data_IF_025062757619
#
_entry.id   IF_025062757619
#
_cell.length_a   1.000
_cell.length_b   1.000
_cell.length_c   1.000
_cell.angle_alpha   90.00
_cell.angle_beta   90.00
_cell.angle_gamma   90.00
#
_symmetry.space_group_name_H-M   'P 1'
#
loop_
_entity.id
_entity.type
_entity.pdbx_description
1 polymer ?
#
# COMPACT_ATOMS: atom_id res chain seq x y z
N UNK A 1 -29.11 12.37 32.98
CA UNK A 1 -29.12 10.70 32.77
C UNK A 1 -30.22 10.80 32.05
N UNK A 2 -30.54 9.50 30.94
CA UNK A 2 -30.00 10.12 29.48
C UNK A 2 -30.56 9.49 28.61
N UNK A 3 -30.67 9.97 27.13
CA UNK A 3 -31.00 9.74 26.12
C UNK A 3 -29.84 8.80 25.10
N UNK A 4 -29.28 8.09 24.91
CA UNK A 4 -29.03 7.06 24.17
C UNK A 4 -29.52 7.70 22.85
N UNK A 5 -28.49 7.45 21.79
CA UNK A 5 -28.17 7.12 20.39
C UNK A 5 -26.85 6.64 19.74
N UNK A 6 -27.21 5.49 19.98
CA UNK A 6 -25.98 4.79 18.80
C UNK A 6 -25.15 5.66 17.71
N UNK A 7 -24.01 5.67 18.06
CA UNK A 7 -22.97 5.19 17.01
C UNK A 7 -23.12 4.08 16.09
N UNK A 8 -23.15 4.54 14.56
CA UNK A 8 -23.06 3.50 13.73
C UNK A 8 -23.04 4.67 12.15
N UNK A 9 -22.12 4.93 11.71
CA UNK A 9 -22.06 6.17 10.72
C UNK A 9 -20.65 5.05 9.94
N UNK A 10 -20.58 3.85 10.25
CA UNK A 10 -19.16 3.59 9.07
C UNK A 10 -19.87 2.55 7.68
N UNK A 11 -19.07 2.81 6.89
CA UNK A 11 -19.77 1.92 6.05
C UNK A 11 -18.75 0.97 5.95
N UNK A 12 -19.04 -0.34 6.65
CA UNK A 12 -18.21 -1.32 6.69
C UNK A 12 -18.91 -2.02 5.30
N UNK A 13 -17.53 -1.53 4.63
CA UNK A 13 -18.22 -2.76 3.22
C UNK A 13 -16.94 -3.55 3.40
N UNK A 14 -17.88 -5.22 3.65
CA UNK A 14 -17.76 -6.15 3.83
C UNK A 14 -16.76 -6.68 2.27
N UNK A 15 -16.15 -6.52 1.86
CA UNK A 15 -16.07 -7.03 0.46
C UNK A 15 -15.13 -8.11 0.87
N UNK A 16 -15.81 -9.24 0.64
CA UNK A 16 -15.36 -10.56 0.31
C UNK A 16 -14.43 -10.57 -0.67
N UNK A 17 -12.99 -10.42 -0.11
CA UNK A 17 -11.88 -10.92 -0.93
C UNK A 17 -12.00 -12.25 -1.11
N UNK A 18 -13.41 -12.80 -2.42
CA UNK A 18 -12.66 -13.99 -2.94
C UNK A 18 -11.72 -13.73 -3.82
N UNK A 19 -10.39 -14.48 -3.42
CA UNK A 19 -9.29 -14.48 -3.91
C UNK A 19 -9.79 -15.40 -5.34
N UNK A 20 -9.58 -14.82 -6.51
CA UNK A 20 -10.48 -15.81 -7.93
C UNK A 20 -9.12 -16.58 -8.14
N UNK A 21 -9.33 -17.95 -7.40
CA UNK A 21 -8.40 -18.75 -7.51
C UNK A 21 -8.53 -18.70 -9.54
N UNK A 22 -7.97 -18.22 -10.24
CA UNK A 22 -8.29 -18.54 -12.03
C UNK A 22 -6.90 -19.10 -12.26
N UNK A 23 -6.75 -20.43 -12.27
CA UNK A 23 -5.32 -21.46 -13.00
C UNK A 23 -4.52 -21.94 -12.25
N UNK A 24 -4.44 -22.91 -11.91
CA UNK A 24 -3.40 -23.18 -11.97
C UNK A 24 -2.30 -23.54 -11.15
N UNK A 25 -1.53 -22.49 -10.38
CA UNK A 25 -0.35 -22.24 -9.78
C UNK A 25 -1.08 -22.51 -7.97
N UNK A 26 -2.01 -22.56 -7.83
CA UNK A 26 -2.07 -21.74 -6.00
C UNK A 26 -2.86 -23.22 -5.43
N UNK A 27 -3.28 -24.20 -6.01
CA UNK A 27 -3.73 -25.75 -5.61
C UNK A 27 -2.88 -26.12 -3.80
N UNK A 28 -1.54 -26.31 -3.75
CA UNK A 28 -0.78 -26.26 -2.58
C UNK A 28 -0.81 -25.74 -1.69
N UNK A 29 -1.07 -24.14 -2.37
CA UNK A 29 -1.74 -23.41 -0.93
C UNK A 29 -2.99 -23.03 -0.65
N UNK A 30 -3.60 -23.22 -1.61
CA UNK A 30 -5.08 -23.46 -0.71
C UNK A 30 -5.28 -24.99 0.20
N UNK A 31 -4.86 -25.98 -0.28
CA UNK A 31 -4.44 -27.13 0.55
C UNK A 31 -3.64 -26.72 1.96
N UNK A 32 -3.35 -25.77 2.14
CA UNK A 32 -2.17 -25.28 3.53
C UNK A 32 -3.11 -24.38 4.02
N UNK A 33 -4.06 -23.51 4.17
CA UNK A 33 -4.64 -22.80 3.75
C UNK A 33 -6.39 -22.96 3.92
N UNK A 34 -6.97 -24.17 4.31
CA UNK A 34 -8.21 -24.43 4.21
C UNK A 34 -9.50 -23.50 4.92
N UNK A 35 -8.98 -22.51 5.95
CA UNK A 35 -9.74 -21.82 6.53
C UNK A 35 -9.86 -20.08 5.85
N UNK A 36 -8.75 -20.01 5.15
CA UNK A 36 -8.40 -18.52 4.52
C UNK A 36 -9.79 -18.12 3.70
N UNK A 37 -10.39 -18.88 3.52
CA UNK A 37 -12.09 -18.09 2.84
C UNK A 37 -13.06 -17.92 3.63
N UNK A 38 -12.86 -18.12 5.09
CA UNK A 38 -13.62 -17.90 5.70
C UNK A 38 -13.06 -16.58 6.68
N UNK A 39 -12.04 -16.12 6.34
CA UNK A 39 -11.69 -14.97 7.23
C UNK A 39 -12.18 -13.65 6.42
N UNK A 40 -12.90 -12.92 6.58
CA UNK A 40 -13.56 -11.71 6.54
C UNK A 40 -12.53 -10.53 7.32
N UNK A 41 -12.31 -9.91 6.25
CA UNK A 41 -11.29 -8.78 6.61
C UNK A 41 -12.31 -7.50 6.28
N UNK A 42 -12.91 -6.58 7.52
CA UNK A 42 -13.39 -5.64 7.26
C UNK A 42 -12.68 -4.30 6.86
N UNK A 43 -12.81 -3.99 5.74
CA UNK A 43 -12.30 -2.79 4.77
C UNK A 43 -12.77 -1.22 5.15
N UNK A 44 -11.76 -0.68 5.73
CA UNK A 44 -13.01 0.55 6.27
C UNK A 44 -12.20 1.68 4.98
N UNK A 45 -12.88 1.88 3.81
CA UNK A 45 -12.42 2.21 3.00
C UNK A 45 -13.19 4.05 2.77
N UNK A 46 -13.95 4.43 3.11
CA UNK A 46 -15.00 5.75 3.03
C UNK A 46 -15.82 5.91 4.09
N UNK A 47 -15.89 7.00 4.82
CA UNK A 47 -17.08 7.25 5.74
C UNK A 47 -18.14 8.12 4.62
N UNK A 48 -19.47 8.51 4.99
CA UNK A 48 -20.11 9.35 4.53
C UNK A 48 -20.43 10.56 5.03
N UNK A 49 -19.33 11.02 6.15
CA UNK A 49 -19.16 12.53 6.65
C UNK A 49 -17.91 13.09 5.86
N UNK A 50 -17.97 14.46 5.69
CA UNK A 50 -17.06 15.28 5.27
C UNK A 50 -16.11 16.32 6.32
N UNK A 51 -16.85 16.29 7.41
CA UNK A 51 -16.54 17.50 8.47
C UNK A 51 -15.61 16.87 9.03
N UNK A 52 -14.84 18.26 9.15
CA UNK A 52 -13.49 18.41 9.97
C UNK A 52 -12.22 16.85 9.45
N UNK A 53 -12.11 16.09 8.44
CA UNK A 53 -12.00 15.04 8.10
C UNK A 53 -10.82 15.13 6.96
N UNK A 54 -8.86 14.85 7.60
CA UNK A 54 -8.51 14.57 6.52
C UNK A 54 -7.70 13.24 5.99
N UNK A 55 -8.09 13.10 4.81
CA UNK A 55 -7.89 11.51 3.96
C UNK A 55 -6.03 11.60 3.55
N UNK A 56 -5.43 10.86 4.55
CA UNK A 56 -4.05 10.57 4.06
C UNK A 56 -3.57 8.87 3.54
N UNK A 57 -2.90 8.91 2.57
CA UNK A 57 -2.05 7.97 2.42
C UNK A 57 -0.64 7.89 2.34
N UNK A 58 -0.66 6.68 3.33
CA UNK A 58 0.83 6.16 3.70
C UNK A 58 1.29 5.14 2.75
N UNK A 59 2.33 5.40 1.72
CA UNK A 59 3.04 4.31 1.18
C UNK A 59 4.53 3.80 1.56
N UNK A 60 4.54 2.40 2.18
CA UNK A 60 6.01 2.36 2.57
C UNK A 60 6.49 1.21 1.76
N UNK A 61 7.61 1.23 1.01
CA UNK A 61 8.74 0.84 0.16
C UNK A 61 9.88 0.28 1.00
N UNK A 62 9.78 -1.21 0.61
CA UNK A 62 10.77 -1.82 1.04
C UNK A 62 11.25 -3.33 -0.07
N UNK A 63 12.88 -3.66 0.98
CA UNK A 63 13.20 -4.09 -0.56
C UNK A 63 14.19 -5.50 0.42
N UNK A 64 14.34 -6.75 -0.02
CA UNK A 64 14.79 -7.73 0.00
C UNK A 64 15.68 -8.39 -0.92
N UNK A 65 16.97 -8.99 -1.11
CA UNK A 65 17.46 -9.49 -2.17
C UNK A 65 16.60 -10.39 -3.73
N UNK A 66 15.56 -10.71 -2.87
CA UNK A 66 14.90 -11.28 -3.86
C UNK A 66 13.43 -10.35 -4.51
N UNK A 67 13.17 -9.82 -3.43
CA UNK A 67 11.58 -8.94 -4.04
C UNK A 67 11.70 -7.63 -3.26
N UNK A 68 10.63 -6.88 -4.55
CA UNK A 68 10.51 -5.80 -3.64
C UNK A 68 8.76 -5.69 -3.15
N UNK A 69 8.79 -4.37 -1.95
CA UNK A 69 7.49 -4.84 -1.25
C UNK A 69 6.57 -3.57 -1.19
N UNK A 70 6.13 -3.06 -1.37
CA UNK A 70 5.25 -2.35 -1.60
C UNK A 70 3.84 -2.60 -0.40
N UNK A 71 3.51 -1.39 0.45
CA UNK A 71 2.24 -1.79 1.38
C UNK A 71 1.71 0.11 1.45
N UNK A 72 0.55 0.08 1.12
CA UNK A 72 -0.32 1.14 0.96
C UNK A 72 -1.35 1.00 2.06
N UNK A 73 -1.53 2.15 2.70
CA UNK A 73 -2.52 2.73 4.38
C UNK A 73 -3.09 3.63 3.71
N UNK A 74 -4.42 3.46 4.32
CA UNK A 74 -5.24 4.74 4.02
C UNK A 74 -5.33 5.19 5.82
N UNK A 75 -4.94 6.41 6.06
CA UNK A 75 -5.06 6.98 7.39
C UNK A 75 -6.00 8.35 7.17
N UNK A 76 -7.08 8.09 8.65
CA UNK A 76 -8.11 8.99 8.74
C UNK A 76 -7.98 9.23 9.55
N UNK A 77 -7.46 10.78 9.54
CA UNK A 77 -7.34 11.92 10.67
C UNK A 77 -8.48 12.98 11.00
N UNK A 78 -8.88 12.73 12.32
CA UNK A 78 -10.42 13.63 12.84
C UNK A 78 -10.20 13.82 14.09
N UNK A 79 -11.18 14.72 14.88
CA UNK A 79 -11.11 14.93 16.08
C UNK A 79 -11.33 14.07 17.10
N UNK A 80 -11.96 12.90 16.39
CA UNK A 80 -12.15 11.31 16.99
C UNK A 80 -10.86 10.43 17.25
N UNK A 81 -9.89 11.16 16.46
CA UNK A 81 -8.47 10.58 16.30
C UNK A 81 -8.05 9.95 15.05
N UNK A 82 -7.41 9.38 15.11
CA UNK A 82 -6.86 8.41 13.62
C UNK A 82 -7.06 7.11 13.64
N UNK A 83 -7.60 6.46 12.44
CA UNK A 83 -7.69 5.60 11.91
C UNK A 83 -6.83 4.52 10.73
N UNK A 84 -6.05 3.67 10.36
CA UNK A 84 -5.36 3.62 9.44
C UNK A 84 -6.36 2.05 9.12
N UNK A 85 -6.45 1.94 7.60
CA UNK A 85 -6.78 0.31 7.15
C UNK A 85 -5.87 0.29 5.96
N UNK A 86 -4.88 -0.44 5.86
CA UNK A 86 -4.23 -1.60 4.74
C UNK A 86 -5.24 -1.50 3.58
N UNK A 87 -4.88 -0.77 2.69
CA UNK A 87 -5.46 -0.51 0.99
C UNK A 87 -4.96 -2.02 0.08
N UNK A 88 -3.74 -1.62 0.04
CA UNK A 88 -2.83 -2.72 -0.96
C UNK A 88 -1.63 -3.55 -0.28
N UNK A 89 -1.24 -4.75 -0.16
CA UNK A 89 0.34 -5.24 0.07
C UNK A 89 0.42 -5.98 -1.44
N UNK A 90 1.43 -5.55 -1.74
CA UNK A 90 2.07 -6.18 -2.86
C UNK A 90 3.73 -6.47 -3.21
N UNK A 91 3.89 -7.64 -3.29
CA UNK A 91 5.05 -7.81 -3.43
C UNK A 91 5.75 -8.45 -5.24
N UNK A 92 6.95 -7.77 -5.24
CA UNK A 92 7.47 -8.40 -6.41
C UNK A 92 8.55 -8.65 -6.63
N UNK A 93 8.55 -9.87 -7.22
CA UNK A 93 10.04 -10.82 -7.29
C UNK A 93 10.64 -9.86 -7.95
N UNK A 94 12.04 -10.04 -7.46
CA UNK A 94 12.94 -8.85 -7.92
C UNK A 94 13.72 -9.36 -9.08
N UNK A 95 14.29 -8.88 -9.72
CA UNK A 95 15.22 -9.15 -11.51
C UNK A 95 16.42 -10.57 -10.69
N UNK A 96 16.14 -11.69 -11.28
CA UNK A 96 17.03 -12.69 -10.92
C UNK A 96 18.39 -12.45 -11.15
N UNK A 97 18.91 -10.66 -12.08
CA UNK A 97 20.35 -11.26 -12.08
C UNK A 97 20.94 -10.35 -10.98
N UNK A 98 22.35 -10.34 -11.06
CA UNK A 98 23.23 -9.55 -10.32
C UNK A 98 23.11 -8.37 -10.02
N UNK A 99 22.03 -7.77 -9.24
CA UNK A 99 21.57 -6.24 -8.96
C UNK A 99 21.92 -5.89 -7.49
N UNK A 100 22.88 -4.41 -7.80
CA UNK A 100 23.24 -4.19 -6.57
C UNK A 100 21.76 -3.49 -5.48
N UNK A 101 22.15 -3.71 -4.04
CA UNK A 101 21.20 -3.19 -2.98
C UNK A 101 20.86 -1.88 -2.94
N UNK A 102 21.52 -0.89 -3.23
CA UNK A 102 20.85 0.20 -3.59
C UNK A 102 20.09 0.59 -4.77
N UNK A 103 20.20 -0.38 -5.78
CA UNK A 103 18.86 -0.54 -7.00
C UNK A 103 18.26 -0.85 -6.94
N UNK A 104 17.52 -1.87 -5.88
CA UNK A 104 16.75 -2.64 -5.23
C UNK A 104 15.72 -1.90 -4.56
N UNK A 105 16.52 -0.96 -3.84
CA UNK A 105 15.98 -0.18 -2.37
C UNK A 105 15.41 0.78 -3.54
N UNK A 106 16.00 1.95 -4.91
CA UNK A 106 15.19 2.26 -5.57
C UNK A 106 14.35 1.87 -6.76
N UNK A 107 13.85 0.43 -6.64
CA UNK A 107 13.18 -0.06 -7.26
C UNK A 107 12.04 -0.72 -6.87
N UNK A 108 12.40 -0.71 -5.47
CA UNK A 108 11.18 -0.57 -4.43
C UNK A 108 10.31 0.55 -4.27
N UNK A 109 11.06 2.12 -4.29
CA UNK A 109 10.53 3.10 -4.06
C UNK A 109 9.88 3.66 -5.77
N UNK A 110 10.54 3.26 -6.70
CA UNK A 110 10.07 3.08 -8.11
C UNK A 110 8.81 2.50 -7.98
N UNK A 111 8.35 1.66 -7.28
CA UNK A 111 7.76 0.56 -7.15
C UNK A 111 6.56 1.07 -6.18
N UNK A 112 6.57 1.66 -4.90
CA UNK A 112 5.25 2.07 -4.47
C UNK A 112 4.91 3.54 -4.99
N UNK A 113 5.30 4.42 -5.67
CA UNK A 113 5.21 5.73 -6.31
C UNK A 113 4.23 5.50 -7.71
N UNK A 114 4.49 4.32 -8.10
CA UNK A 114 3.53 3.72 -9.21
C UNK A 114 2.37 3.09 -8.38
N UNK A 115 2.48 2.29 -7.50
CA UNK A 115 1.35 2.30 -6.62
C UNK A 115 0.39 3.12 -6.34
N UNK A 116 1.30 4.00 -5.83
CA UNK A 116 0.02 4.97 -5.39
C UNK A 116 -0.24 5.79 -6.22
N UNK A 117 0.34 5.85 -7.45
CA UNK A 117 -0.48 6.27 -8.72
C UNK A 117 -1.66 5.53 -9.20
N UNK A 118 -1.63 4.76 -9.18
CA UNK A 118 -2.33 3.31 -9.38
C UNK A 118 -3.92 3.70 -8.71
N UNK A 119 -3.54 3.51 -7.11
CA UNK A 119 -4.15 4.24 -5.77
C UNK A 119 -5.10 5.02 -6.38
N UNK A 120 -4.66 5.81 -6.64
CA UNK A 120 -4.93 7.64 -6.13
C UNK A 120 -6.20 7.76 -7.97
N UNK A 121 -5.66 7.38 -8.92
CA UNK A 121 -6.36 6.91 -10.43
C UNK A 121 -7.96 5.96 -9.93
N UNK A 122 -7.66 4.79 -9.40
CA UNK A 122 -8.82 4.08 -9.57
C UNK A 122 -9.95 4.65 -7.86
N UNK A 123 -9.36 4.93 -7.18
CA UNK A 123 -9.89 5.67 -6.42
C UNK A 123 -10.66 7.04 -6.10
N UNK A 124 -10.41 7.46 -7.37
CA UNK A 124 -10.97 8.94 -7.39
C UNK A 124 -10.70 9.92 -6.88
N UNK A 125 -9.49 9.87 -5.54
CA UNK A 125 -8.80 10.94 -4.98
C UNK A 125 -8.32 12.24 -5.36
N UNK A 126 -8.83 13.50 -5.35
CA UNK A 126 -8.25 14.65 -5.97
C UNK A 126 -7.29 15.24 -5.08
N UNK A 127 -7.76 15.16 -3.77
CA UNK A 127 -7.63 15.95 -2.40
C UNK A 127 -7.21 15.30 -1.74
N UNK A 128 -6.29 14.43 -1.55
CA UNK A 128 -5.45 13.37 -0.37
C UNK A 128 -4.01 13.74 -0.48
N UNK A 129 -3.43 13.92 0.85
CA UNK A 129 -2.52 13.79 1.35
C UNK A 129 -1.98 11.99 1.17
N UNK A 130 -0.48 12.53 0.56
CA UNK A 130 0.27 11.44 0.30
C UNK A 130 1.65 11.60 0.66
N UNK A 131 2.18 10.49 1.48
CA UNK A 131 3.44 10.23 2.02
C UNK A 131 3.95 9.07 1.61
N UNK A 132 5.04 8.79 0.92
CA UNK A 132 5.85 8.00 0.53
C UNK A 132 7.03 7.74 1.46
N UNK A 133 6.98 6.51 1.84
CA UNK A 133 8.30 6.19 3.05
C UNK A 133 9.18 4.88 2.97
N UNK A 134 10.60 5.44 2.72
CA UNK A 134 11.48 4.16 2.57
C UNK A 134 12.57 4.18 4.00
N UNK A 135 12.97 3.37 4.45
CA UNK A 135 14.30 2.94 5.64
C UNK A 135 15.33 3.44 4.85
N UNK A 136 15.62 3.47 3.39
CA UNK A 136 17.02 2.75 2.75
C UNK A 136 17.44 4.78 2.83
N UNK A 137 18.39 4.90 3.15
CA UNK A 137 18.88 6.14 3.24
C UNK A 137 19.73 6.22 2.17
N UNK A 138 19.88 5.31 1.34
CA UNK A 138 20.80 4.76 0.29
C UNK A 138 19.52 5.79 -1.11
N UNK A 139 18.29 5.07 -0.88
CA UNK A 139 17.31 5.13 -2.05
C UNK A 139 16.85 6.89 -1.79
N UNK A 140 16.64 6.96 -0.41
CA UNK A 140 16.17 8.57 -0.38
C UNK A 140 17.49 9.76 -0.97
N UNK A 141 18.70 9.52 -0.59
CA UNK A 141 19.52 9.98 -0.83
C UNK A 141 19.40 10.41 -2.85
N UNK A 142 19.11 9.25 -3.41
CA UNK A 142 19.44 9.12 -4.69
C UNK A 142 18.54 9.99 -5.20
N UNK A 143 16.68 9.76 -4.47
CA UNK A 143 15.66 10.76 -5.03
C UNK A 143 16.18 12.16 -4.78
N UNK A 144 16.62 12.28 -3.78
CA UNK A 144 16.84 14.25 -3.52
C UNK A 144 17.86 14.72 -4.01
N UNK A 145 18.84 13.81 -4.30
CA UNK A 145 19.83 14.63 -5.16
C UNK A 145 19.47 14.85 -6.64
N UNK A 146 20.40 15.62 -7.26
CA UNK A 146 20.28 16.44 -8.34
C UNK A 146 20.62 15.50 -9.76
N UNK A 147 19.66 15.03 -10.55
CA UNK A 147 18.93 14.30 -11.83
C UNK A 147 20.47 14.42 -12.57
N UNK A 148 21.19 15.59 -12.99
CA UNK A 148 22.22 15.90 -13.53
C UNK A 148 23.41 15.72 -13.12
N UNK A 149 23.58 14.91 -11.61
CA UNK A 149 25.00 14.71 -11.29
C UNK A 149 25.27 13.17 -11.77
N UNK A 150 24.52 12.48 -11.77
CA UNK A 150 24.12 10.78 -12.02
C UNK A 150 24.62 10.78 -13.29
N UNK A 151 25.62 10.09 -13.79
CA UNK A 151 25.89 9.35 -15.05
C UNK A 151 24.51 8.45 -15.19
N UNK A 152 24.02 8.58 -16.79
CA UNK A 152 22.73 7.81 -17.02
C UNK A 152 23.40 6.39 -16.89
N UNK A 153 23.02 5.19 -16.46
CA UNK A 153 23.16 4.32 -15.69
C UNK A 153 23.49 3.53 -17.15
N UNK A 154 24.91 3.13 -17.29
CA UNK A 154 25.51 2.60 -17.98
C UNK A 154 25.54 1.08 -17.75
N UNK A 155 24.79 0.26 -18.05
CA UNK A 155 24.61 -1.04 -18.70
C UNK A 155 25.37 -2.01 -17.67
N UNK A 156 24.77 -3.11 -17.24
CA UNK A 156 25.01 -4.10 -16.66
C UNK A 156 25.91 -5.08 -17.76
#
# INVERSE_FOLDING_TARGET
MPRSCSTNCGVETSTSTRYLTTHGGLEGVARRTPYLPEVQVSRYYRSQTNEGRTDCFHISADTRPMANEAVAYLTLESENGTRSTTLVSEQRVAPGEEITLARLELMACLFAGRLCGYILENLKQQQSNVYLRTDSTTALYWIHEDVGRWKQFARN
#
